data_IF_486775571616
#
_entry.id   IF_486775571616
#
_cell.length_a   1.000
_cell.length_b   1.000
_cell.length_c   1.000
_cell.angle_alpha   90.00
_cell.angle_beta   90.00
_cell.angle_gamma   90.00
#
_symmetry.space_group_name_H-M   'P 1'
#
loop_
_entity.id
_entity.type
_entity.pdbx_description
1 polymer ?
#
# COMPACT_ATOMS: atom_id res chain seq x y z
N UNK A 1 9.77 -2.45 12.12
CA UNK A 1 10.06 -3.71 11.04
C UNK A 1 8.07 -3.76 10.96
N UNK A 2 7.95 -3.91 10.14
CA UNK A 2 6.48 -4.08 9.49
C UNK A 2 6.34 -5.57 9.03
N UNK A 3 6.77 -6.00 8.06
CA UNK A 3 6.95 -7.56 7.86
C UNK A 3 8.28 -7.88 6.68
N UNK A 4 8.22 -9.01 7.07
CA UNK A 4 8.87 -9.67 5.46
C UNK A 4 8.14 -10.38 4.39
N UNK A 5 8.44 -9.41 3.31
CA UNK A 5 7.71 -9.70 1.88
C UNK A 5 8.53 -10.38 1.37
N UNK A 6 7.96 -11.29 0.68
CA UNK A 6 8.50 -12.69 -0.32
C UNK A 6 8.82 -12.17 -1.49
N UNK A 7 7.74 -11.37 -1.89
CA UNK A 7 7.82 -11.01 -3.04
C UNK A 7 8.54 -9.93 -3.85
N UNK A 8 9.30 -9.05 -2.57
CA UNK A 8 9.97 -7.88 -3.01
C UNK A 8 11.79 -8.69 -2.65
N UNK A 9 11.71 -9.74 -1.79
CA UNK A 9 12.73 -10.95 -1.14
C UNK A 9 13.47 -10.09 -0.19
N UNK A 10 12.72 -9.04 0.63
CA UNK A 10 13.25 -7.83 2.12
C UNK A 10 12.42 -7.67 2.73
N UNK A 11 13.30 -7.33 3.62
CA UNK A 11 11.81 -6.99 4.66
C UNK A 11 11.17 -5.39 4.70
N UNK A 12 10.42 -5.21 4.71
CA UNK A 12 9.71 -3.93 4.80
C UNK A 12 9.75 -3.14 6.18
N UNK A 13 9.86 -2.17 6.10
CA UNK A 13 10.29 -1.37 7.52
C UNK A 13 10.53 0.15 7.23
N UNK A 14 10.74 0.50 8.14
CA UNK A 14 10.90 2.16 8.09
C UNK A 14 11.88 3.02 6.71
N UNK A 15 12.88 2.23 6.42
CA UNK A 15 13.60 2.86 5.45
C UNK A 15 13.11 2.67 4.13
N UNK A 16 11.83 1.63 4.28
CA UNK A 16 11.14 1.58 2.68
C UNK A 16 10.10 1.46 2.72
N UNK A 17 9.52 1.78 3.58
CA UNK A 17 7.91 1.17 3.34
C UNK A 17 6.90 2.63 3.01
N UNK A 18 7.47 3.86 2.14
CA UNK A 18 7.07 4.75 1.34
C UNK A 18 7.26 3.84 0.27
N UNK A 19 8.13 3.15 0.04
CA UNK A 19 8.48 2.54 -1.29
C UNK A 19 7.78 1.23 -1.49
N UNK A 20 7.18 0.45 -0.59
CA UNK A 20 6.37 -0.55 -0.75
C UNK A 20 5.06 0.22 -1.16
N UNK A 21 4.74 0.62 -0.26
CA UNK A 21 2.92 1.43 -0.43
C UNK A 21 3.05 2.23 -1.50
N UNK A 22 4.07 2.68 -3.06
CA UNK A 22 4.11 3.73 -4.44
C UNK A 22 3.99 2.24 -4.85
N UNK A 23 5.06 0.59 -4.62
CA UNK A 23 4.53 -0.38 -5.31
C UNK A 23 3.60 -0.69 -5.29
N UNK A 24 2.71 -0.83 -4.38
CA UNK A 24 1.29 -1.39 -4.72
C UNK A 24 0.91 -0.59 -5.05
N UNK A 25 0.43 0.79 -4.76
CA UNK A 25 -0.45 1.68 -5.34
C UNK A 25 0.04 1.58 -7.10
N UNK A 26 1.07 1.85 -7.60
CA UNK A 26 1.15 1.55 -8.99
C UNK A 26 0.77 0.25 -9.24
N UNK A 27 1.30 -0.90 -9.10
CA UNK A 27 1.21 -2.18 -9.44
C UNK A 27 -0.71 -2.24 -9.64
N UNK A 28 -1.89 -1.83 -8.71
CA UNK A 28 -3.04 -1.37 -8.72
C UNK A 28 -3.32 -1.18 -9.62
N UNK A 29 -2.96 0.42 -10.02
CA UNK A 29 -2.89 1.27 -11.18
C UNK A 29 -2.49 0.08 -12.42
N UNK A 30 -1.55 -0.40 -12.80
CA UNK A 30 -0.92 -1.10 -14.53
C UNK A 30 -1.95 -1.83 -14.10
N UNK A 31 -2.13 -3.05 -13.11
CA UNK A 31 -2.83 -4.08 -13.09
C UNK A 31 -4.63 -3.50 -13.60
N UNK A 32 -4.94 -2.85 -13.01
CA UNK A 32 -6.68 -1.94 -13.43
C UNK A 32 -6.51 -1.78 -14.87
N UNK A 33 -5.59 -1.03 -14.75
CA UNK A 33 -5.37 -0.40 -16.46
C UNK A 33 -5.70 -1.55 -17.63
N UNK A 34 -4.69 -2.71 -17.36
CA UNK A 34 -4.57 -3.43 -18.49
C UNK A 34 -5.90 -4.26 -18.03
N UNK A 35 -6.54 -4.51 -16.80
CA UNK A 35 -8.01 -5.58 -17.14
C UNK A 35 -9.01 -4.49 -17.40
N UNK A 36 -9.05 -3.23 -17.07
CA UNK A 36 -9.90 -2.49 -18.01
C UNK A 36 -10.10 -2.20 -19.70
N UNK A 37 -8.87 -2.59 -20.33
CA UNK A 37 -8.00 -2.73 -21.43
C UNK A 37 -8.91 -4.22 -22.46
N UNK A 38 -8.67 -4.99 -21.42
CA UNK A 38 -8.73 -6.41 -22.08
C UNK A 38 -10.43 -6.61 -21.65
N UNK A 39 -10.92 -5.97 -21.26
CA UNK A 39 -12.57 -5.55 -20.72
C UNK A 39 -13.34 -5.95 -21.90
N UNK A 40 -13.07 -5.34 -22.99
CA UNK A 40 -14.07 -5.34 -24.32
C UNK A 40 -13.95 -6.85 -25.12
N UNK A 41 -12.61 -6.97 -24.96
CA UNK A 41 -12.30 -7.93 -26.05
C UNK A 41 -12.68 -9.60 -25.05
N UNK A 42 -13.09 -9.25 -23.69
CA UNK A 42 -13.00 -10.57 -22.59
C UNK A 42 -14.63 -10.75 -22.82
N UNK A 43 -15.74 -9.40 -22.91
CA UNK A 43 -16.90 -9.61 -23.33
C UNK A 43 -17.17 -9.97 -24.14
N UNK A 44 -16.30 -10.00 -25.72
CA UNK A 44 -16.73 -10.55 -26.82
C UNK A 44 -16.58 -11.40 -26.63
N UNK A 45 -15.59 -12.17 -25.86
CA UNK A 45 -15.37 -13.82 -25.99
C UNK A 45 -16.71 -14.44 -26.19
N UNK A 46 -17.77 -14.39 -24.92
CA UNK A 46 -18.83 -14.74 -24.60
C UNK A 46 -20.03 -14.15 -25.54
N UNK A 47 -19.88 -13.14 -26.48
CA UNK A 47 -20.54 -12.83 -27.40
C UNK A 47 -20.74 -13.58 -28.72
N UNK A 48 -21.74 -14.35 -29.05
CA UNK A 48 -21.80 -15.55 -30.19
C UNK A 48 -21.65 -15.21 -31.55
N UNK A 49 -21.51 -13.62 -32.13
CA UNK A 49 -21.18 -12.86 -33.80
C UNK A 49 -19.96 -12.73 -33.68
N UNK A 50 -19.07 -12.17 -32.91
CA UNK A 50 -17.57 -12.04 -33.23
C UNK A 50 -16.69 -13.09 -32.79
N UNK A 51 -16.23 -13.73 -33.16
CA UNK A 51 -15.51 -14.38 -32.43
C UNK A 51 -13.80 -14.13 -33.10
N UNK A 52 -13.70 -12.61 -33.19
CA UNK A 52 -12.16 -11.78 -33.88
C UNK A 52 -10.73 -12.66 -33.17
N UNK A 53 -10.47 -13.86 -33.76
CA UNK A 53 -8.89 -13.67 -33.33
C UNK A 53 -9.35 -15.38 -33.52
N UNK A 54 -7.36 -15.87 -33.40
CA UNK A 54 -6.91 -16.73 -33.45
C UNK A 54 -7.72 -17.73 -32.03
N UNK A 55 -7.55 -18.85 -31.83
CA UNK A 55 -8.12 -19.71 -30.72
C UNK A 55 -7.54 -19.37 -29.53
N UNK A 56 -6.11 -19.21 -30.11
CA UNK A 56 -4.85 -18.66 -29.25
C UNK A 56 -4.82 -17.85 -28.80
N UNK A 57 -5.07 -16.90 -29.19
CA UNK A 57 -5.20 -15.43 -28.70
C UNK A 57 -6.54 -14.96 -27.95
N UNK A 58 -7.43 -15.69 -27.91
CA UNK A 58 -8.60 -16.35 -27.41
C UNK A 58 -8.32 -16.46 -26.10
N UNK A 59 -7.37 -17.50 -25.82
CA UNK A 59 -7.73 -18.01 -24.70
C UNK A 59 -6.32 -17.47 -24.32
N UNK A 60 -5.72 -16.83 -24.39
CA UNK A 60 -4.50 -16.03 -23.97
C UNK A 60 -5.35 -14.61 -22.99
N UNK A 61 -5.57 -13.95 -23.94
CA UNK A 61 -6.85 -12.90 -23.54
C UNK A 61 -7.73 -12.98 -22.10
N UNK A 62 -8.57 -14.36 -22.07
CA UNK A 62 -9.36 -14.87 -20.71
C UNK A 62 -8.52 -15.43 -19.75
N UNK A 63 -7.23 -15.95 -20.53
CA UNK A 63 -6.56 -16.03 -19.06
C UNK A 63 -5.68 -15.24 -18.64
N UNK A 64 -5.32 -14.26 -19.21
CA UNK A 64 -4.75 -12.96 -18.70
C UNK A 64 -5.75 -12.09 -17.99
N UNK A 65 -6.76 -11.95 -18.58
CA UNK A 65 -7.71 -11.15 -18.08
C UNK A 65 -8.72 -11.78 -16.43
N UNK A 66 -8.60 -12.99 -16.16
CA UNK A 66 -9.20 -13.46 -14.91
C UNK A 66 -7.92 -13.51 -13.62
N UNK A 67 -6.43 -13.62 -14.48
CA UNK A 67 -5.45 -13.38 -13.92
C UNK A 67 -5.03 -11.90 -13.05
N UNK A 68 -4.87 -11.03 -14.27
CA UNK A 68 -5.51 -9.59 -13.90
C UNK A 68 -5.82 -8.95 -12.67
N UNK A 69 -7.34 -9.38 -13.40
CA UNK A 69 -8.11 -9.32 -12.20
C UNK A 69 -8.12 -9.58 -10.64
N UNK A 70 -7.78 -11.02 -11.22
CA UNK A 70 -7.57 -11.74 -9.42
C UNK A 70 -6.60 -11.06 -8.49
N UNK A 71 -5.37 -10.37 -9.27
CA UNK A 71 -4.47 -9.56 -8.83
C UNK A 71 -4.52 -8.39 -8.17
N UNK A 72 -5.24 -7.71 -8.97
CA UNK A 72 -6.07 -6.55 -8.96
C UNK A 72 -6.51 -5.95 -7.92
N UNK A 73 -6.95 -7.07 -7.82
CA UNK A 73 -8.55 -7.34 -6.11
C UNK A 73 -7.36 -7.83 -5.03
N UNK A 74 -6.67 -8.66 -5.36
CA UNK A 74 -5.58 -9.04 -4.12
C UNK A 74 -4.95 -7.95 -3.35
N UNK A 75 -4.09 -7.34 -4.70
CA UNK A 75 -3.37 -5.94 -4.37
C UNK A 75 -4.02 -4.67 -3.94
N UNK A 76 -5.57 -4.46 -4.48
CA UNK A 76 -6.23 -3.69 -3.80
C UNK A 76 -6.61 -3.68 -1.89
N UNK A 77 -7.14 -5.14 -1.80
CA UNK A 77 -7.29 -5.39 -0.38
C UNK A 77 -6.17 -5.39 0.41
N UNK A 78 -4.98 -5.84 -0.59
CA UNK A 78 -3.28 -5.15 0.70
C UNK A 78 -3.10 -3.98 0.76
N UNK A 79 -3.49 -3.14 -0.23
CA UNK A 79 -3.70 -1.87 -0.14
C UNK A 79 -4.26 -0.79 0.94
N UNK A 80 -5.54 -1.19 1.05
CA UNK A 80 -6.16 -1.03 2.15
C UNK A 80 -6.06 -1.07 3.40
N UNK A 81 -5.85 -1.85 3.31
CA UNK A 81 -5.25 -2.82 4.55
C UNK A 81 -3.71 -1.66 5.59
N UNK A 82 -2.77 -1.41 3.91
CA UNK A 82 -1.52 -0.70 4.67
C UNK A 82 -2.13 0.64 4.92
N UNK A 83 -2.72 1.33 4.12
CA UNK A 83 -3.53 2.76 3.76
C UNK A 83 -4.41 2.95 5.51
N UNK A 84 -4.77 1.70 5.94
CA UNK A 84 -5.37 2.12 7.51
C UNK A 84 -4.08 1.93 8.56
N UNK A 85 -3.41 0.55 8.37
CA UNK A 85 -2.03 0.99 9.34
C UNK A 85 -1.38 2.26 9.18
N UNK A 86 -1.20 3.47 8.44
CA UNK A 86 -0.32 4.28 7.84
C UNK A 86 -1.37 5.31 8.92
N UNK A 87 -2.43 5.39 8.58
CA UNK A 87 -3.83 6.14 9.47
C UNK A 87 -3.92 6.12 10.99
N UNK A 88 -3.30 4.78 11.31
CA UNK A 88 -3.45 4.45 12.63
C UNK A 88 -2.06 4.41 13.01
N UNK A 89 -1.30 4.58 12.39
CA UNK A 89 0.39 4.55 12.77
C UNK A 89 1.05 3.40 13.51
N UNK A 90 0.78 2.68 13.06
CA UNK A 90 1.04 1.21 13.38
C UNK A 90 1.73 0.29 12.39
N UNK A 91 2.37 -0.55 12.58
CA UNK A 91 2.75 -1.92 11.63
C UNK A 91 1.60 -2.87 11.81
N UNK A 92 1.96 -3.85 10.73
CA UNK A 92 1.12 -5.12 11.10
C UNK A 92 1.50 -5.76 12.13
N UNK A 93 3.23 -5.97 12.83
CA UNK A 93 3.18 -6.59 13.53
C UNK A 93 2.49 -5.77 15.18
N UNK A 94 2.30 -4.76 15.02
CA UNK A 94 1.89 -3.69 16.19
C UNK A 94 0.24 -3.93 16.36
N UNK A 95 -0.42 -3.74 14.70
CA UNK A 95 -1.55 -3.96 14.72
C UNK A 95 -2.11 -5.26 15.63
N UNK A 96 -1.38 -6.56 14.89
CA UNK A 96 -1.72 -7.70 15.81
C UNK A 96 -1.50 -7.92 17.55
N UNK A 97 -0.77 -7.26 18.02
CA UNK A 97 0.00 -6.78 19.40
C UNK A 97 -1.57 -6.11 19.90
N UNK A 98 -1.70 -4.93 19.33
CA UNK A 98 -2.83 -3.87 20.15
C UNK A 98 -4.55 -4.29 20.44
N UNK A 99 -4.39 -4.64 21.56
CA UNK A 99 -5.39 -5.14 22.51
C UNK A 99 -6.61 -3.70 22.19
N UNK A 100 -7.75 -4.51 21.78
CA UNK A 100 -8.93 -4.05 20.95
C UNK A 100 -9.62 -2.44 21.26
N UNK A 101 -8.87 -1.98 22.04
CA UNK A 101 -9.59 -0.96 23.10
C UNK A 101 -8.36 0.22 23.52
N UNK A 102 -7.76 0.14 23.32
CA UNK A 102 -6.15 1.12 23.54
C UNK A 102 -6.16 2.02 23.03
N UNK A 103 -6.07 3.28 22.97
CA UNK A 103 -5.56 4.45 21.69
C UNK A 103 -4.01 4.16 21.59
N UNK A 104 -3.37 4.24 20.83
CA UNK A 104 -2.11 3.50 20.50
C UNK A 104 -1.15 5.08 20.09
N UNK A 105 0.07 4.86 20.84
CA UNK A 105 0.80 5.64 21.73
C UNK A 105 1.37 6.37 20.10
N UNK A 106 1.41 5.86 19.04
CA UNK A 106 1.88 6.67 18.24
C UNK A 106 1.26 7.13 17.24
N UNK A 107 -0.30 7.12 17.33
CA UNK A 107 -1.03 7.41 16.70
C UNK A 107 -1.32 8.91 16.80
N UNK A 108 -0.68 10.28 16.03
CA UNK A 108 -0.40 10.97 16.31
C UNK A 108 -1.89 12.22 15.24
N UNK A 109 -2.74 11.44 14.88
CA UNK A 109 -3.75 12.17 14.07
C UNK A 109 -3.26 11.74 12.38
N UNK A 110 -4.41 11.25 11.79
CA UNK A 110 -4.15 10.63 10.41
C UNK A 110 -2.99 11.67 9.48
N UNK A 111 -3.04 12.92 9.26
CA UNK A 111 -2.46 13.68 8.61
C UNK A 111 -0.99 13.37 9.01
N UNK A 112 -0.57 13.63 10.33
CA UNK A 112 0.55 13.35 10.93
C UNK A 112 1.25 12.38 10.74
N UNK A 113 0.18 10.91 11.07
CA UNK A 113 0.37 9.92 10.80
C UNK A 113 0.64 9.48 9.36
N UNK A 114 0.49 9.84 8.62
CA UNK A 114 0.46 9.77 7.06
C UNK A 114 1.96 10.63 6.63
N UNK A 115 2.00 12.08 6.87
CA UNK A 115 3.27 13.04 6.74
C UNK A 115 4.46 11.93 7.38
N UNK A 116 4.50 11.55 8.56
CA UNK A 116 5.56 10.59 8.99
C UNK A 116 5.98 9.20 8.01
N UNK A 117 4.83 9.17 7.07
CA UNK A 117 5.72 7.72 6.20
C UNK A 117 6.12 8.43 4.49
N UNK A 118 5.15 9.54 4.22
CA UNK A 118 5.40 10.62 2.89
C UNK A 118 6.30 11.70 2.85
N UNK A 119 6.36 11.92 3.92
CA UNK A 119 6.86 13.34 4.12
C UNK A 119 6.38 14.45 4.24
N UNK A 120 6.48 15.52 4.64
CA UNK A 120 5.97 17.07 4.55
C UNK A 120 5.86 17.58 3.14
N UNK A 121 6.45 17.23 2.05
CA UNK A 121 6.30 17.46 1.13
C UNK A 121 5.48 16.81 0.01
N UNK A 122 4.42 17.58 -0.10
CA UNK A 122 3.56 17.11 -1.37
C UNK A 122 3.85 16.53 -2.63
N UNK A 123 4.78 17.37 -3.34
CA UNK A 123 5.34 16.97 -4.60
C UNK A 123 6.15 16.09 -4.60
N UNK A 124 6.76 15.10 -3.45
CA UNK A 124 7.38 13.96 -3.34
C UNK A 124 6.40 12.96 -2.73
N UNK A 125 4.80 12.88 -3.00
CA UNK A 125 3.94 11.86 -2.08
C UNK A 125 3.52 11.00 -2.91
N UNK A 126 4.03 11.16 -4.56
CA UNK A 126 3.93 10.11 -5.32
C UNK A 126 5.38 9.66 -5.91
N UNK A 127 6.37 10.44 -5.63
CA UNK A 127 7.39 10.16 -5.96
C UNK A 127 8.21 9.22 -4.81
N UNK A 128 9.27 8.13 -5.76
CA UNK A 128 10.28 7.16 -4.81
C UNK A 128 11.00 7.92 -4.42
N UNK A 129 10.93 8.88 -3.57
CA UNK A 129 11.96 9.99 -2.98
C UNK A 129 11.80 10.90 -2.02
N UNK A 130 12.17 11.41 -0.91
CA UNK A 130 11.97 12.51 -0.29
C UNK A 130 12.55 13.51 -0.55
N UNK A 131 12.09 15.27 -0.19
CA UNK A 131 13.07 16.55 -0.15
C UNK A 131 14.33 15.78 0.98
N UNK A 132 15.35 16.89 0.51
CA UNK A 132 16.26 16.56 1.31
C UNK A 132 16.17 17.19 2.60
N UNK A 133 14.91 18.59 3.28
CA UNK A 133 14.36 18.87 4.01
C UNK A 133 13.72 17.78 5.15
N UNK A 134 12.88 16.70 4.42
CA UNK A 134 12.42 15.90 4.95
C UNK A 134 13.47 14.88 5.17
N UNK A 135 14.18 14.67 4.76
CA UNK A 135 15.57 13.62 5.28
C UNK A 135 16.30 13.74 6.70
N UNK A 136 16.57 15.45 6.58
CA UNK A 136 17.30 16.23 7.86
C UNK A 136 16.39 16.39 8.71
N UNK A 137 15.11 16.87 8.74
CA UNK A 137 14.45 17.41 9.46
C UNK A 137 13.54 15.96 10.75
N UNK A 138 13.18 15.12 9.86
CA UNK A 138 12.46 14.35 10.33
C UNK A 138 13.41 12.76 10.75
N UNK A 139 13.39 12.76 11.86
CA UNK A 139 13.85 11.46 12.75
C UNK A 139 13.01 9.86 12.59
N UNK A 140 11.88 10.49 11.87
CA UNK A 140 11.33 9.04 12.15
C UNK A 140 11.72 8.30 10.53
N UNK A 141 12.20 8.88 9.58
CA UNK A 141 13.06 8.77 8.38
C UNK A 141 13.83 7.74 8.46
N UNK A 142 14.55 8.20 9.23
CA UNK A 142 16.11 7.07 9.80
C UNK A 142 15.34 6.08 10.87
N UNK A 143 14.35 5.87 11.18
CA UNK A 143 13.89 4.76 11.91
C UNK A 143 14.51 4.17 13.36
N UNK A 144 14.84 5.24 13.57
CA UNK A 144 15.35 5.17 15.06
C UNK A 144 14.90 5.77 16.65
N UNK A 145 13.88 6.86 16.39
CA UNK A 145 12.30 7.39 17.18
C UNK A 145 11.67 7.75 16.70
N UNK A 146 9.86 7.43 17.30
CA UNK A 146 9.41 8.08 16.98
C UNK A 146 8.48 8.54 18.11
N UNK A 147 7.98 9.63 17.41
CA UNK A 147 6.98 10.43 18.52
C UNK A 147 5.74 10.26 18.69
N UNK A 148 5.27 10.20 20.45
CA UNK A 148 4.31 9.53 20.83
C UNK A 148 3.31 10.70 21.44
N UNK A 149 2.32 10.44 21.82
CA UNK A 149 1.49 10.97 22.01
C UNK A 149 1.79 11.92 23.32
N UNK A 150 1.15 13.06 23.63
CA UNK A 150 1.76 13.67 25.08
C UNK A 150 0.93 13.46 26.48
N UNK A 151 -0.06 12.86 25.73
CA UNK A 151 -1.12 12.10 27.21
C UNK A 151 -0.95 10.72 26.81
N UNK A 152 0.52 9.85 26.34
CA UNK A 152 0.39 9.03 26.62
C UNK A 152 1.12 8.27 28.11
N UNK A 153 1.80 8.90 28.38
CA UNK A 153 2.44 8.66 30.00
C UNK A 153 1.39 9.29 31.29
N UNK A 154 0.16 9.82 30.64
CA UNK A 154 -0.71 9.86 32.05
C UNK A 154 -1.53 8.63 31.59
N UNK A 155 -1.53 8.60 30.85
CA UNK A 155 -2.73 7.19 30.35
C UNK A 155 -2.20 5.86 30.69
N UNK A 156 -1.11 5.47 30.92
CA UNK A 156 -0.51 4.46 31.36
C UNK A 156 -1.00 4.31 33.00
N UNK A 157 -0.68 5.32 33.78
CA UNK A 157 -0.76 5.62 35.30
C UNK A 157 -2.66 5.29 35.74
N UNK A 158 -3.16 5.04 34.66
CA UNK A 158 -5.02 4.97 34.91
C UNK A 158 -4.99 2.87 34.90
#
# INVERSE_FOLDING_TARGET
MDHHCVWVVNCVGALNYKYFLLFLFYSFLVTTLVTSSLLPLFIAFFTVDEKNGTPEILVATFVTFVLNLSFALSILGFLIMHISLVFGNTTTIEAFQKKTNSKWHYDLGRRKNFEQVFGTDKRYWLIPAYSEEDLECMPVLQGFEYPTRPDWDELQQL
#
